data_IF_028708299103
#
_entry.id   IF_028708299103
#
_cell.length_a   1.000
_cell.length_b   1.000
_cell.length_c   1.000
_cell.angle_alpha   90.00
_cell.angle_beta   90.00
_cell.angle_gamma   90.00
#
_symmetry.space_group_name_H-M   'P 1'
#
loop_
_entity.id
_entity.type
_entity.pdbx_description
1 polymer ?
#
# COMPACT_ATOMS: atom_id res chain seq x y z
N UNK A 1 6.35 3.09 24.03
CA UNK A 1 6.72 1.53 24.06
C UNK A 1 5.99 0.63 22.96
N UNK A 2 6.60 0.59 22.20
CA UNK A 2 6.45 0.13 20.69
C UNK A 2 6.59 -1.44 20.93
N UNK A 3 5.66 -2.09 20.59
CA UNK A 3 5.45 -3.40 20.55
C UNK A 3 6.78 -4.57 20.10
N UNK A 4 7.31 -3.48 19.42
CA UNK A 4 8.75 -3.73 18.53
C UNK A 4 9.66 -3.50 18.26
N UNK A 5 10.79 -3.62 17.81
CA UNK A 5 12.26 -2.80 17.08
C UNK A 5 11.56 -1.63 16.03
N UNK A 6 11.73 -0.28 16.14
CA UNK A 6 11.89 0.75 15.08
C UNK A 6 12.22 -0.27 14.07
N UNK A 7 13.81 -0.62 13.69
CA UNK A 7 14.14 -0.71 12.17
C UNK A 7 12.98 -1.79 11.89
N UNK A 8 12.72 -2.69 12.58
CA UNK A 8 11.72 -4.35 12.56
C UNK A 8 10.55 -3.59 12.09
N UNK A 9 9.97 -2.80 12.50
CA UNK A 9 8.30 -2.00 11.98
C UNK A 9 9.08 -1.55 10.34
N UNK A 10 9.96 -0.92 10.30
CA UNK A 10 10.07 -0.23 8.86
C UNK A 10 10.17 -1.40 8.09
N UNK A 11 11.18 -2.49 8.50
CA UNK A 11 11.33 -3.71 7.23
C UNK A 11 9.81 -4.46 7.16
N UNK A 12 8.94 -4.71 8.46
CA UNK A 12 7.86 -5.10 8.16
C UNK A 12 6.96 -4.03 6.52
N UNK A 13 6.70 -2.82 7.20
CA UNK A 13 6.41 -1.91 6.28
C UNK A 13 6.66 -1.94 4.69
N UNK A 14 8.20 -2.28 4.70
CA UNK A 14 9.26 -2.46 3.11
C UNK A 14 8.23 -3.78 2.26
N UNK A 15 8.04 -5.10 3.26
CA UNK A 15 7.92 -6.34 3.12
C UNK A 15 6.09 -5.94 2.36
N UNK A 16 5.42 -5.61 3.07
CA UNK A 16 4.04 -5.36 2.90
C UNK A 16 3.86 -4.19 1.49
N UNK A 17 4.33 -2.73 1.69
CA UNK A 17 3.99 -2.35 1.11
C UNK A 17 4.77 -2.56 -0.77
N UNK A 18 5.68 -3.71 -0.42
CA UNK A 18 6.53 -4.10 -1.63
C UNK A 18 5.37 -5.49 -2.58
N UNK A 19 4.95 -6.29 -1.37
CA UNK A 19 4.02 -7.14 -1.07
C UNK A 19 2.43 -6.57 -2.39
N UNK A 20 2.27 -5.39 -1.83
CA UNK A 20 1.15 -4.35 -2.25
C UNK A 20 1.50 -3.96 -3.80
N UNK A 21 2.57 -3.37 -3.84
CA UNK A 21 3.16 -3.56 -5.14
C UNK A 21 3.14 -4.19 -5.87
N UNK A 22 3.45 -5.36 -5.93
CA UNK A 22 3.51 -6.64 -6.67
C UNK A 22 1.71 -6.79 -7.21
N UNK A 23 0.80 -6.94 -5.87
CA UNK A 23 -0.39 -7.37 -6.40
C UNK A 23 -0.95 -5.94 -6.91
N UNK A 24 -0.43 -5.05 -7.13
CA UNK A 24 -1.12 -4.10 -7.88
C UNK A 24 -0.54 -4.04 -9.44
N UNK A 25 1.02 -4.60 -9.95
CA UNK A 25 1.33 -4.55 -11.30
C UNK A 25 0.59 -6.02 -11.30
N UNK A 26 0.16 -6.72 -11.10
CA UNK A 26 -0.88 -7.83 -11.44
C UNK A 26 -2.26 -7.69 -11.41
N UNK A 27 -2.89 -6.40 -10.65
CA UNK A 27 -3.87 -5.87 -11.00
C UNK A 27 -4.36 -5.24 -12.91
N UNK A 28 -2.94 -4.63 -12.60
CA UNK A 28 -3.00 -3.90 -14.51
C UNK A 28 -2.34 -4.69 -15.22
N UNK A 29 -1.83 -5.58 -15.31
CA UNK A 29 -1.68 -6.90 -16.12
C UNK A 29 -3.35 -7.38 -16.33
N UNK A 30 -3.83 -7.89 -15.57
CA UNK A 30 -4.61 -8.48 -15.38
C UNK A 30 -5.88 -7.84 -15.92
N UNK A 31 -6.20 -6.49 -15.97
CA UNK A 31 -6.97 -5.35 -16.30
C UNK A 31 -6.75 -5.27 -18.01
N UNK A 32 -5.57 -5.15 -18.29
CA UNK A 32 -5.05 -5.47 -19.72
C UNK A 32 -5.47 -6.25 -20.61
N UNK A 33 -5.41 -7.64 -19.84
CA UNK A 33 -5.37 -8.87 -20.18
C UNK A 33 -7.16 -8.76 -20.13
N UNK A 34 -7.79 -8.24 -19.95
CA UNK A 34 -9.19 -8.26 -20.33
C UNK A 34 -9.21 -6.88 -21.39
N UNK A 35 -8.37 -5.69 -21.71
CA UNK A 35 -8.90 -4.85 -22.52
C UNK A 35 -8.57 -5.50 -23.81
N UNK A 36 -7.41 -6.14 -24.14
CA UNK A 36 -7.26 -7.13 -25.26
C UNK A 36 -8.18 -8.06 -25.37
N UNK A 37 -9.44 -8.25 -24.58
CA UNK A 37 -9.77 -9.49 -24.71
C UNK A 37 -9.16 -10.80 -24.79
N UNK A 38 -8.18 -11.33 -24.07
CA UNK A 38 -7.55 -12.78 -23.68
C UNK A 38 -8.76 -12.95 -22.36
N UNK A 39 -9.10 -11.92 -21.68
CA UNK A 39 -9.99 -12.82 -20.21
C UNK A 39 -11.44 -12.74 -20.74
N UNK A 40 -12.32 -13.45 -20.27
CA UNK A 40 -13.32 -13.23 -19.94
C UNK A 40 -13.76 -12.33 -18.97
N UNK A 41 -14.47 -11.58 -18.56
CA UNK A 41 -14.75 -10.60 -17.75
C UNK A 41 -15.18 -10.84 -15.90
N UNK A 42 -15.57 -11.80 -16.42
CA UNK A 42 -16.09 -13.49 -15.05
C UNK A 42 -14.74 -13.14 -14.11
N UNK A 43 -14.32 -14.04 -14.89
CA UNK A 43 -13.07 -14.63 -14.78
C UNK A 43 -11.77 -13.38 -14.05
N UNK A 44 -12.16 -12.24 -14.47
CA UNK A 44 -11.31 -11.40 -14.50
C UNK A 44 -11.69 -10.78 -12.73
N UNK A 45 -12.60 -10.19 -13.08
CA UNK A 45 -14.08 -9.75 -11.68
C UNK A 45 -13.75 -10.67 -10.20
N UNK A 46 -13.23 -11.85 -10.70
CA UNK A 46 -13.36 -13.22 -9.70
C UNK A 46 -12.01 -12.79 -9.45
N UNK A 47 -11.12 -13.36 -10.16
CA UNK A 47 -9.58 -12.85 -9.54
C UNK A 47 -9.67 -11.91 -9.39
N UNK A 48 -9.62 -10.01 -9.24
CA UNK A 48 -9.52 -9.16 -8.71
C UNK A 48 -9.89 -8.59 -7.26
N UNK A 49 -11.06 -9.31 -7.41
CA UNK A 49 -12.30 -9.32 -6.24
C UNK A 49 -11.13 -9.72 -4.86
N UNK A 50 -10.78 -11.34 -5.33
CA UNK A 50 -10.37 -12.51 -4.29
C UNK A 50 -8.90 -11.22 -3.83
N UNK A 51 -8.36 -10.51 -4.34
CA UNK A 51 -7.67 -9.79 -3.84
C UNK A 51 -7.52 -8.25 -3.50
N UNK A 52 -8.49 -8.04 -3.46
CA UNK A 52 -9.01 -6.90 -2.80
C UNK A 52 -8.67 -6.70 -1.12
N UNK A 53 -9.90 -7.32 -0.73
CA UNK A 53 -10.09 -7.34 0.72
C UNK A 53 -8.32 -7.72 1.18
N UNK A 54 -7.51 -8.42 0.83
CA UNK A 54 -6.31 -8.96 1.35
C UNK A 54 -5.25 -7.29 1.04
N UNK A 55 -5.66 -6.20 0.24
CA UNK A 55 -5.15 -5.33 0.04
C UNK A 55 -5.26 -4.36 1.01
N UNK A 56 -6.82 -4.38 1.49
CA UNK A 56 -7.24 -3.71 2.49
C UNK A 56 -6.71 -3.55 3.29
N UNK A 57 -6.46 -4.96 4.10
CA UNK A 57 -6.44 -5.01 5.28
C UNK A 57 -4.95 -5.00 4.96
N UNK A 58 -4.08 -5.70 4.21
CA UNK A 58 -2.56 -5.51 4.50
C UNK A 58 -2.26 -3.92 4.76
N UNK A 59 -2.49 -3.18 4.15
CA UNK A 59 -2.73 -1.40 3.96
C UNK A 59 -3.21 -0.79 5.89
N UNK A 60 -4.04 -1.33 6.09
CA UNK A 60 -5.16 -1.09 6.96
C UNK A 60 -4.13 -1.28 8.41
N UNK A 61 -3.65 -2.75 8.96
CA UNK A 61 -2.62 -3.41 9.58
C UNK A 61 -1.53 -2.04 9.67
N UNK A 62 -1.08 -2.13 8.27
CA UNK A 62 0.33 -1.55 8.51
C UNK A 62 0.31 0.07 8.96
N UNK A 63 -1.31 0.60 8.61
CA UNK A 63 -1.26 2.16 9.43
C UNK A 63 -1.30 1.83 10.54
N UNK A 64 -2.34 1.07 11.55
CA UNK A 64 -2.54 0.69 12.87
C UNK A 64 -1.18 0.89 13.31
N UNK A 65 -0.01 -0.27 12.86
CA UNK A 65 1.23 -0.41 13.38
C UNK A 65 1.65 0.49 13.37
N UNK A 66 1.72 1.52 12.20
CA UNK A 66 2.96 2.96 12.44
C UNK A 66 2.41 4.10 13.23
N UNK A 67 0.49 3.72 13.88
CA UNK A 67 0.09 4.62 14.44
C UNK A 67 0.37 4.23 16.27
N UNK A 68 0.37 2.72 16.54
CA UNK A 68 1.42 2.33 17.76
C UNK A 68 2.73 2.78 17.96
N UNK A 69 3.27 3.47 16.96
CA UNK A 69 4.86 3.08 17.31
C UNK A 69 4.91 5.29 17.61
N UNK A 70 3.72 5.52 17.47
CA UNK A 70 3.35 7.22 17.26
C UNK A 70 4.46 8.13 15.84
N UNK A 71 4.21 7.00 14.80
CA UNK A 71 4.71 7.82 13.56
C UNK A 71 3.98 8.87 13.25
N UNK A 72 3.02 9.61 14.17
CA UNK A 72 2.11 10.47 13.41
C UNK A 72 2.37 10.94 11.89
N UNK A 73 3.37 11.46 11.45
CA UNK A 73 3.32 12.16 9.96
C UNK A 73 3.16 11.04 9.20
N UNK A 74 3.70 9.97 9.52
CA UNK A 74 3.76 8.66 8.04
C UNK A 74 2.12 8.22 8.63
N UNK A 75 1.53 7.82 9.62
CA UNK A 75 0.15 7.91 9.79
C UNK A 75 -0.97 8.85 8.67
N UNK A 76 -0.77 10.26 8.97
CA UNK A 76 -1.12 11.46 8.40
C UNK A 76 -0.95 11.49 6.88
N UNK A 77 0.08 11.07 6.11
CA UNK A 77 0.19 10.74 4.83
C UNK A 77 0.04 10.02 4.30
N UNK A 78 -0.29 8.56 5.26
CA UNK A 78 -1.35 6.63 4.56
C UNK A 78 -2.96 7.67 4.41
N UNK A 79 -3.35 8.34 5.77
CA UNK A 79 -4.92 7.92 5.88
C UNK A 79 -5.47 8.67 4.25
N UNK A 80 -5.32 9.37 3.42
CA UNK A 80 -5.50 9.59 2.38
C UNK A 80 -5.58 8.55 1.47
N UNK A 81 -4.66 7.62 1.65
CA UNK A 81 -4.82 6.64 0.73
C UNK A 81 -5.85 5.42 1.22
N UNK A 82 -5.45 5.05 2.76
CA UNK A 82 -6.92 4.33 3.36
C UNK A 82 -8.14 4.98 3.38
N UNK A 83 -8.19 6.12 3.79
CA UNK A 83 -9.99 6.63 2.92
C UNK A 83 -10.31 6.35 1.74
N UNK A 84 -9.71 6.50 0.67
CA UNK A 84 -9.92 6.13 -0.78
C UNK A 84 -10.37 4.60 -0.52
N UNK A 85 -9.70 3.65 -0.41
CA UNK A 85 -9.66 2.43 -0.45
C UNK A 85 -10.70 1.85 0.01
N UNK A 86 -11.08 2.84 1.53
CA UNK A 86 -12.03 2.17 2.73
C UNK A 86 -13.24 2.83 1.75
N UNK A 87 -13.50 4.12 1.38
CA UNK A 87 -14.37 4.87 0.27
C UNK A 87 -14.88 3.46 -1.04
N UNK A 88 -13.79 3.28 -1.46
CA UNK A 88 -14.08 2.39 -2.82
C UNK A 88 -14.30 0.95 -2.29
N UNK A 89 -14.36 0.34 -1.06
CA UNK A 89 -14.45 -0.73 -0.38
C UNK A 89 -16.22 -0.62 -0.07
N UNK A 90 -16.47 0.28 0.83
CA UNK A 90 -17.86 0.52 1.01
C UNK A 90 -18.57 1.22 0.78
N UNK A 91 -18.51 1.76 -0.57
CA UNK A 91 -18.93 2.46 -1.68
C UNK A 91 -19.69 1.30 -2.90
N UNK A 92 -19.40 0.16 -2.61
CA UNK A 92 -19.89 -0.76 -3.42
C UNK A 92 -21.71 -1.17 -3.09
N UNK A 93 -22.31 -0.84 -4.37
CA UNK A 93 -24.14 -1.29 -3.84
C UNK A 93 -23.84 -2.51 -3.80
N UNK A 94 -24.91 -2.95 -2.76
CA UNK A 94 -25.16 -4.35 -2.04
C UNK A 94 -25.41 -5.23 -3.07
N UNK A 95 -25.61 -4.85 -4.13
CA UNK A 95 -25.98 -6.41 -5.34
C UNK A 95 -25.07 -6.32 -6.19
N UNK A 96 -24.11 -5.89 -6.33
CA UNK A 96 -22.47 -6.14 -6.84
C UNK A 96 -22.06 -7.00 -6.66
N UNK A 97 -21.20 -8.19 -7.34
CA UNK A 97 -20.40 -9.39 -7.25
C UNK A 97 -18.98 -9.21 -6.27
N UNK A 98 -19.04 -7.64 -6.09
CA UNK A 98 -17.68 -6.83 -5.78
C UNK A 98 -17.28 -5.83 -6.34
N UNK A 99 -16.11 -4.97 -5.65
CA UNK A 99 -15.74 -4.05 -6.05
C UNK A 99 -15.74 -3.32 -8.05
N UNK A 100 -15.35 -5.44 -8.81
CA UNK A 100 -15.39 -5.39 -9.61
C UNK A 100 -16.28 -6.25 -10.09
N UNK A 101 -17.06 -5.13 -10.87
CA UNK A 101 -18.30 -6.43 -11.48
C UNK A 101 -18.73 -6.95 -12.78
N UNK A 102 -18.55 -7.87 -13.38
CA UNK A 102 -18.59 -7.72 -15.06
C UNK A 102 -19.24 -6.91 -15.81
N UNK A 103 -20.84 -6.85 -15.67
CA UNK A 103 -21.80 -6.00 -16.19
C UNK A 103 -21.42 -4.49 -16.27
N UNK A 104 -20.40 -4.11 -15.14
CA UNK A 104 -19.89 -2.41 -15.74
C UNK A 104 -18.79 -2.67 -16.11
N UNK A 105 -18.41 -3.74 -16.36
CA UNK A 105 -16.65 -3.75 -16.78
C UNK A 105 -16.27 -3.40 -17.90
N UNK A 106 -17.41 -4.32 -18.56
CA UNK A 106 -16.95 -4.14 -20.21
C UNK A 106 -17.52 -2.76 -20.70
N UNK A 107 -18.06 -2.04 -20.28
CA UNK A 107 -17.89 -0.12 -20.77
C UNK A 107 -16.65 -0.08 -20.88
N UNK A 108 -16.13 0.24 -21.84
CA UNK A 108 -14.78 0.53 -22.25
C UNK A 108 -13.92 2.07 -21.38
N UNK A 109 -15.02 2.70 -20.68
CA UNK A 109 -14.58 4.07 -19.94
C UNK A 109 -14.80 3.57 -18.68
N UNK A 110 -14.84 2.87 -17.96
CA UNK A 110 -15.03 1.88 -16.74
C UNK A 110 -13.75 1.52 -16.43
N UNK A 111 -13.41 0.66 -17.63
CA UNK A 111 -12.21 -0.06 -17.49
C UNK A 111 -10.93 0.66 -17.44
N UNK A 112 -11.21 1.47 -17.99
CA UNK A 112 -10.08 2.69 -18.39
C UNK A 112 -10.08 3.35 -16.96
N UNK A 113 -11.18 3.79 -16.07
CA UNK A 113 -10.96 4.61 -14.64
C UNK A 113 -10.59 3.18 -13.75
N UNK A 114 -10.84 2.25 -13.54
CA UNK A 114 -10.38 1.03 -12.71
C UNK A 114 -8.65 1.42 -12.99
N UNK A 115 -8.47 1.29 -14.11
CA UNK A 115 -6.85 0.88 -14.80
C UNK A 115 -5.93 2.25 -14.60
N UNK A 116 -6.76 3.47 -15.11
CA UNK A 116 -6.27 4.41 -14.11
C UNK A 116 -5.72 4.88 -12.69
N UNK A 117 -6.97 4.30 -11.97
CA UNK A 117 -6.54 4.67 -10.34
C UNK A 117 -5.79 3.22 -10.34
N UNK A 118 -5.92 2.13 -10.41
CA UNK A 118 -4.74 1.30 -10.40
C UNK A 118 -3.37 2.11 -10.65
N UNK A 119 -3.32 2.83 -11.55
CA UNK A 119 -1.92 2.99 -11.85
C UNK A 119 -1.39 4.12 -10.75
N UNK A 120 -2.88 5.20 -10.42
CA UNK A 120 -2.72 6.12 -9.65
C UNK A 120 -2.27 5.64 -7.95
N UNK A 121 -2.62 4.39 -7.85
CA UNK A 121 -2.09 3.99 -6.14
C UNK A 121 -0.58 2.78 -6.61
N UNK A 122 -0.55 2.22 -7.54
CA UNK A 122 0.93 2.24 -7.84
C UNK A 122 1.99 3.19 -7.72
N UNK A 123 1.91 4.21 -8.43
CA UNK A 123 2.73 5.63 -7.96
C UNK A 123 2.59 5.89 -6.78
N UNK A 124 1.83 5.95 -5.99
CA UNK A 124 1.68 6.50 -4.48
C UNK A 124 2.21 5.59 -3.49
N UNK A 125 1.95 4.00 -3.81
CA UNK A 125 2.99 2.86 -3.11
C UNK A 125 4.29 2.93 -3.50
N UNK A 126 4.48 3.23 -5.03
CA UNK A 126 6.19 3.60 -4.84
C UNK A 126 6.57 4.75 -4.54
N UNK A 127 6.32 5.62 -4.14
CA UNK A 127 7.03 7.10 -3.57
C UNK A 127 6.60 6.11 -1.80
N UNK A 128 6.21 5.87 -1.48
CA UNK A 128 5.75 5.09 -0.26
C UNK A 128 7.06 4.68 0.17
N UNK A 129 7.19 3.62 -0.55
CA UNK A 129 8.67 2.39 -0.49
C UNK A 129 9.55 2.80 -0.30
N UNK A 130 10.35 4.09 -1.53
CA UNK A 130 10.99 5.00 -0.99
C UNK A 130 11.20 5.83 0.21
N UNK A 131 10.12 6.05 0.88
CA UNK A 131 9.93 7.06 2.05
C UNK A 131 10.05 6.29 3.08
N UNK A 132 9.76 4.90 2.97
CA UNK A 132 10.05 3.44 4.28
C UNK A 132 11.60 3.17 4.26
N UNK A 133 11.81 3.29 2.98
CA UNK A 133 13.25 2.58 2.92
C UNK A 133 13.86 3.72 3.10
N UNK A 134 14.38 4.81 3.83
CA UNK A 134 15.00 5.76 3.97
C UNK A 134 14.84 6.10 5.37
N UNK A 135 13.08 5.63 6.13
CA UNK A 135 12.68 6.15 7.43
C UNK A 135 13.52 4.56 7.84
N UNK A 136 13.97 3.43 7.18
CA UNK A 136 14.53 2.22 8.03
C UNK A 136 15.98 2.32 7.84
N UNK A 137 16.91 3.26 6.68
CA UNK A 137 18.31 3.17 7.12
C UNK A 137 18.53 4.23 8.03
N UNK A 138 17.36 5.27 8.49
CA UNK A 138 18.06 6.11 9.98
C UNK A 138 17.56 5.56 10.84
N UNK A 139 16.57 4.76 10.87
CA UNK A 139 16.57 4.02 12.13
C UNK A 139 17.47 3.18 12.63
N UNK A 140 18.12 2.16 11.00
CA UNK A 140 19.15 1.52 11.45
C UNK A 140 20.57 2.25 11.90
N UNK A 141 20.96 3.22 11.13
CA UNK A 141 22.24 4.13 11.78
C UNK A 141 21.73 4.86 13.05
N UNK A 142 20.80 5.37 13.32
CA UNK A 142 20.65 5.66 14.74
C UNK A 142 20.99 4.46 15.94
N UNK A 143 21.05 3.20 15.62
CA UNK A 143 21.82 2.04 16.07
C UNK A 143 22.94 2.35 16.17
N UNK A 144 23.30 2.22 15.58
CA UNK A 144 24.98 2.11 15.12
C UNK A 144 26.22 3.20 16.38
N UNK A 145 26.70 2.57 17.36
CA UNK A 145 27.57 2.84 18.82
C UNK A 145 28.44 3.69 17.87
N UNK A 146 28.78 4.29 16.52
CA UNK A 146 30.18 4.68 15.91
C UNK A 146 29.91 6.58 16.84
N UNK A 147 28.54 7.11 16.18
CA UNK A 147 27.61 8.61 16.12
C UNK A 147 27.66 8.74 17.78
N UNK A 148 27.77 7.87 18.68
CA UNK A 148 28.06 8.01 20.44
C UNK A 148 29.02 8.77 20.95
N UNK A 149 30.09 8.60 20.15
CA UNK A 149 31.33 8.96 20.97
C UNK A 149 31.68 10.20 20.22
N UNK A 150 30.99 11.27 18.90
CA UNK A 150 31.45 12.16 18.96
C UNK A 150 30.27 13.27 19.79
N UNK A 151 29.45 12.64 20.14
CA UNK A 151 28.31 13.88 20.82
C UNK A 151 28.70 13.64 22.00
N UNK A 152 29.71 12.62 23.12
CA UNK A 152 30.18 12.93 24.26
C UNK A 152 31.60 14.20 24.25
N UNK A 153 31.98 14.15 23.00
CA UNK A 153 33.54 14.69 22.73
C UNK A 153 33.08 16.42 23.05
N UNK A 154 31.64 16.57 22.24
CA UNK A 154 30.94 18.39 22.10
C UNK A 154 30.63 18.69 23.79
N UNK A 155 30.32 17.84 24.44
CA UNK A 155 30.45 18.19 26.23
C UNK A 155 31.28 18.47 26.79
N UNK A 156 32.70 17.98 26.69
CA UNK A 156 33.44 18.34 27.47
C UNK A 156 34.80 19.16 26.96
N UNK A 157 34.30 19.82 26.13
CA UNK A 157 35.56 20.95 25.95
C UNK A 157 34.49 22.28 26.37
#
# INVERSE_FOLDING_TARGET
>A
MGLISEPLLFVLALIDTGSVLFLLVYFIITLSDLECDYLNAQQCCSKLNKWVVPKLVAHSVLEFLLLTHGQLILCLVNLPMTLWLLYEYFGVPSGNMGVYDPTEIHNRGQLKRHARDCMIHLGYYLIFFFIYLYCMIIALLKGDPINRNDEGLLHTN
#
